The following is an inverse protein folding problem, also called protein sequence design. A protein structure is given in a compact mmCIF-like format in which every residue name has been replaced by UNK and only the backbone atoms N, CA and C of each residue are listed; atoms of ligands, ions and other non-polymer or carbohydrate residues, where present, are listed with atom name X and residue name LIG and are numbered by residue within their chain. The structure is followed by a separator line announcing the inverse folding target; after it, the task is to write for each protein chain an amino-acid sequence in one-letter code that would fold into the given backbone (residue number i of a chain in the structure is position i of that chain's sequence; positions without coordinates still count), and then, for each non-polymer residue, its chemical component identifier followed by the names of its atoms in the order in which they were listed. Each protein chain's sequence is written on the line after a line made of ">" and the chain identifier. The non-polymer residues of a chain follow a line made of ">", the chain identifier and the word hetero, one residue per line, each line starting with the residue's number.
data_IF_577753057761
#
_entry.id   IF_577753057761
#
_cell.length_a   1.000
_cell.length_b   1.000
_cell.length_c   1.000
_cell.angle_alpha   90.00
_cell.angle_beta   90.00
_cell.angle_gamma   90.00
#
_symmetry.space_group_name_H-M   'P 1'
#
loop_
_entity.id
_entity.type
_entity.pdbx_description
1 polymer ?
#
# COMPACT_ATOMS: atom_id res chain seq x y z
N UNK A 1 31.26 2.08 3.46
CA UNK A 1 29.86 1.75 4.11
C UNK A 1 28.94 1.91 2.64
N UNK A 2 28.34 1.06 2.51
CA UNK A 2 27.82 0.42 0.92
C UNK A 2 26.11 1.50 1.00
N UNK A 3 26.39 2.11 -0.37
CA UNK A 3 25.03 3.05 -0.39
C UNK A 3 24.46 2.91 -1.62
N UNK A 4 22.91 2.86 -1.18
CA UNK A 4 21.32 2.76 -1.37
C UNK A 4 20.86 3.46 -2.22
N UNK A 5 20.91 4.18 -3.52
CA UNK A 5 19.49 5.02 -3.89
C UNK A 5 18.43 4.32 -4.14
N UNK A 6 17.68 4.55 -3.03
CA UNK A 6 16.10 4.58 -3.44
C UNK A 6 15.49 5.77 -4.88
N UNK A 7 15.17 4.57 -5.67
CA UNK A 7 14.40 5.55 -7.04
C UNK A 7 12.71 5.09 -6.57
N UNK A 8 12.39 6.50 -6.23
CA UNK A 8 11.02 6.53 -5.97
C UNK A 8 10.14 7.69 -6.79
N UNK A 9 8.86 7.62 -6.69
CA UNK A 9 8.21 8.47 -7.59
C UNK A 9 7.66 9.85 -6.55
N UNK A 10 7.53 9.46 -5.33
CA UNK A 10 6.71 10.58 -4.45
C UNK A 10 8.34 10.81 -3.34
N UNK A 11 8.30 12.12 -2.98
CA UNK A 11 9.02 12.61 -1.72
C UNK A 11 8.46 11.37 -0.20
N UNK A 12 9.69 11.61 0.88
CA UNK A 12 9.23 10.73 1.79
C UNK A 12 8.01 11.06 2.38
N UNK A 13 7.11 10.15 2.91
CA UNK A 13 5.46 9.90 3.42
C UNK A 13 4.44 10.34 3.06
N UNK A 14 4.75 10.69 1.58
CA UNK A 14 3.76 10.98 0.38
C UNK A 14 3.00 10.01 0.02
N UNK A 15 3.58 8.55 -0.38
CA UNK A 15 2.88 7.52 -0.92
C UNK A 15 3.05 6.06 0.03
N UNK A 16 1.56 5.69 0.19
CA UNK A 16 1.99 4.28 1.07
C UNK A 16 3.00 3.21 -0.02
N UNK A 17 2.90 3.29 -0.40
CA UNK A 17 3.26 2.26 -1.17
C UNK A 17 5.08 2.29 -0.96
N UNK A 18 5.27 3.58 -0.77
CA UNK A 18 6.98 3.43 -0.42
C UNK A 18 6.87 3.74 1.03
N UNK A 19 6.36 4.84 1.69
CA UNK A 19 5.88 4.13 3.43
C UNK A 19 6.48 3.06 4.09
N UNK A 20 5.78 1.58 2.87
CA UNK A 20 4.92 0.88 4.25
C UNK A 20 6.35 -0.36 3.21
N UNK A 21 6.73 0.32 1.76
CA UNK A 21 8.24 -1.23 1.34
C UNK A 21 9.42 -1.03 1.80
N UNK A 22 9.75 0.62 1.39
CA UNK A 22 11.19 0.72 1.88
C UNK A 22 11.37 2.15 2.77
N UNK A 23 10.72 3.04 2.96
CA UNK A 23 10.99 4.12 3.47
C UNK A 23 11.35 3.85 4.69
N UNK A 24 10.21 3.15 5.67
CA UNK A 24 10.18 2.68 7.41
C UNK A 24 11.02 1.80 7.72
N UNK A 25 12.40 1.23 6.30
CA UNK A 25 13.45 0.81 7.04
C UNK A 25 15.04 1.68 6.46
N UNK A 26 14.53 3.02 6.87
CA UNK A 26 15.67 4.09 6.23
C UNK A 26 16.63 3.79 8.00
N UNK A 27 16.08 3.89 8.95
CA UNK A 27 16.72 3.79 10.04
C UNK A 27 17.22 2.99 10.24
N UNK A 28 16.59 1.44 10.41
CA UNK A 28 17.71 0.22 10.31
C UNK A 28 18.48 -0.17 9.52
N UNK A 29 18.16 0.12 8.41
CA UNK A 29 19.06 -0.09 7.41
C UNK A 29 20.32 0.99 7.60
N UNK A 30 20.53 2.26 8.19
CA UNK A 30 21.75 3.18 7.97
C UNK A 30 21.97 2.48 9.93
N UNK A 31 21.87 2.48 10.66
CA UNK A 31 22.08 1.45 12.21
C UNK A 31 22.61 0.38 11.85
N UNK A 32 22.65 -0.55 10.24
CA UNK A 32 23.18 -1.68 10.09
C UNK A 32 24.03 -1.13 9.25
N UNK A 33 24.74 -0.12 8.87
CA UNK A 33 26.20 0.02 8.11
C UNK A 33 25.54 -0.10 6.82
N UNK A 34 24.33 0.92 6.38
CA UNK A 34 24.03 1.18 4.88
C UNK A 34 24.00 2.73 4.76
N UNK A 35 23.72 3.59 3.61
CA UNK A 35 23.83 4.97 3.71
C UNK A 35 22.86 4.82 2.56
N UNK A 36 21.31 5.50 3.06
CA UNK A 36 20.35 5.49 1.98
C UNK A 36 20.07 6.45 1.35
N UNK A 37 20.36 6.72 0.41
CA UNK A 37 19.35 8.05 -0.27
C UNK A 37 18.28 7.97 -1.22
N UNK A 38 17.45 9.03 -1.41
CA UNK A 38 16.42 8.64 -1.79
C UNK A 38 16.31 9.90 -3.28
N UNK A 39 15.95 9.83 -4.43
CA UNK A 39 15.62 10.48 -5.39
C UNK A 39 14.48 10.06 -5.96
N UNK A 40 12.86 11.23 -5.03
CA UNK A 40 12.16 11.37 -6.32
C UNK A 40 11.99 12.36 -7.02
N UNK A 41 10.84 12.33 -7.93
CA UNK A 41 10.63 13.28 -9.24
C UNK A 41 9.42 14.05 -8.89
N UNK A 42 8.33 13.69 -8.24
CA UNK A 42 7.56 14.54 -8.22
C UNK A 42 7.73 15.32 -6.58
N UNK A 43 8.18 16.82 -6.99
CA UNK A 43 8.22 18.14 -5.82
C UNK A 43 6.76 18.15 -4.99
N UNK A 44 6.72 18.85 -4.04
CA UNK A 44 5.40 18.91 -3.02
C UNK A 44 4.73 20.04 -4.24
N UNK A 45 5.07 21.07 -4.52
CA UNK A 45 4.50 21.81 -5.69
C UNK A 45 4.11 21.21 -6.88
N UNK A 46 4.34 20.38 -7.29
CA UNK A 46 4.17 19.60 -8.68
C UNK A 46 3.05 18.40 -8.17
N UNK A 47 2.76 18.10 -7.21
CA UNK A 47 2.01 17.17 -6.66
C UNK A 47 0.48 17.44 -6.74
N UNK A 48 0.00 18.80 -6.34
CA UNK A 48 -1.42 19.00 -6.32
C UNK A 48 -1.65 19.17 -7.90
N UNK A 49 -0.53 19.58 -8.84
CA UNK A 49 -0.99 19.63 -10.19
C UNK A 49 -0.83 18.71 -10.95
N UNK A 50 -0.27 17.42 -10.48
CA UNK A 50 0.01 15.58 -11.04
C UNK A 50 -0.89 14.89 -11.21
N UNK A 51 -2.27 15.17 -10.10
CA UNK A 51 -3.23 14.65 -10.08
C UNK A 51 -4.88 14.98 -10.19
N UNK A 52 -4.12 16.54 -10.17
CA UNK A 52 -5.61 17.35 -11.16
C UNK A 52 -5.83 17.30 -12.50
N UNK A 53 -7.08 17.38 -12.75
CA UNK A 53 -7.76 16.81 -14.11
C UNK A 53 -6.93 18.10 -14.96
N UNK A 54 -6.89 17.83 -16.29
CA UNK A 54 -6.19 19.15 -17.50
C UNK A 54 -4.77 19.58 -16.60
N UNK A 55 -4.49 20.69 -17.19
CA UNK A 55 -3.29 21.23 -16.47
C UNK A 55 -1.95 20.31 -17.68
N UNK A 56 -2.30 20.20 -18.93
CA UNK A 56 -1.66 19.24 -19.75
C UNK A 56 -0.05 19.92 -19.78
N UNK A 57 0.35 21.32 -19.90
CA UNK A 57 1.48 21.89 -20.20
C UNK A 57 2.13 21.60 -18.89
N UNK A 58 1.60 21.90 -17.53
CA UNK A 58 1.90 21.89 -16.84
C UNK A 58 2.49 20.32 -16.21
N UNK A 59 2.02 19.38 -16.74
CA UNK A 59 2.20 17.83 -16.69
C UNK A 59 3.40 17.54 -17.03
N UNK A 60 3.20 18.24 -18.80
CA UNK A 60 4.46 18.11 -19.47
C UNK A 60 5.88 18.82 -19.03
N UNK A 61 5.77 19.92 -18.77
CA UNK A 61 6.61 20.36 -17.49
C UNK A 61 7.18 19.57 -16.39
N UNK A 62 6.31 18.74 -15.88
CA UNK A 62 6.62 17.59 -14.51
C UNK A 62 7.29 16.49 -15.13
N UNK A 63 6.96 15.76 -16.29
CA UNK A 63 7.62 14.95 -16.74
C UNK A 63 8.97 15.61 -17.72
N UNK A 64 9.59 16.78 -17.66
CA UNK A 64 10.41 16.70 -18.51
C UNK A 64 11.51 17.29 -17.45
N UNK A 65 10.86 18.01 -16.50
CA UNK A 65 11.58 17.98 -14.66
C UNK A 65 11.99 16.58 -14.37
N UNK A 66 11.20 15.42 -14.24
CA UNK A 66 11.39 14.03 -13.92
C UNK A 66 12.70 13.29 -15.15
N UNK A 67 12.36 14.11 -16.11
CA UNK A 67 13.56 12.87 -17.12
C UNK A 67 14.87 13.64 -16.80
N UNK A 68 14.99 15.01 -16.38
CA UNK A 68 16.64 15.92 -16.20
C UNK A 68 16.72 15.11 -14.65
N UNK A 69 16.01 15.29 -13.64
CA UNK A 69 16.12 14.46 -12.35
C UNK A 69 17.27 13.06 -12.56
N UNK A 70 16.19 11.90 -13.33
CA UNK A 70 16.79 10.84 -13.53
C UNK A 70 17.92 10.54 -14.24
N UNK A 71 18.47 11.85 -15.65
CA UNK A 71 19.31 12.21 -15.83
C UNK A 71 20.91 12.59 -15.35
N UNK A 72 20.19 12.89 -14.22
CA UNK A 72 21.20 13.39 -13.02
C UNK A 72 21.86 12.15 -12.08
N UNK A 73 20.41 11.42 -12.43
CA UNK A 73 21.10 10.20 -11.23
C UNK A 73 21.31 9.60 -12.40
N UNK A 74 21.60 8.97 -13.63
CA UNK A 74 21.96 8.01 -14.27
C UNK A 74 23.07 8.61 -14.33
N UNK A 75 23.99 9.45 -14.40
CA UNK A 75 25.36 10.14 -13.76
C UNK A 75 26.19 9.24 -12.16
N UNK A 76 25.16 9.65 -11.70
CA UNK A 76 25.86 8.98 -10.46
C UNK A 76 25.40 7.81 -9.68
N UNK A 77 24.70 6.66 -10.57
CA UNK A 77 24.53 5.06 -10.45
C UNK A 77 25.73 4.12 -9.75
N UNK A 78 27.06 4.58 -10.52
CA UNK A 78 28.26 4.11 -10.32
C UNK A 78 28.68 4.63 -8.93
N UNK A 79 28.28 5.54 -8.26
CA UNK A 79 28.56 5.69 -6.81
C UNK A 79 27.70 4.96 -5.97
N UNK A 80 26.66 4.10 -5.95
CA UNK A 80 26.08 3.23 -5.18
C UNK A 80 26.54 1.63 -5.55
N UNK A 81 26.14 1.17 -4.49
CA UNK A 81 26.57 -0.34 -4.80
C UNK A 81 25.60 -1.15 -5.24
N UNK A 82 23.84 -0.48 -4.68
CA UNK A 82 22.33 -1.03 -4.98
C UNK A 82 22.09 0.38 -5.47
N UNK A 83 20.82 0.30 -6.47
CA UNK A 83 19.80 1.00 -7.18
C UNK A 83 18.69 0.31 -6.66
N UNK A 84 17.40 1.15 -5.87
CA UNK A 84 16.78 0.48 -5.06
C UNK A 84 15.23 0.79 -6.14
N UNK A 85 14.72 0.32 -7.10
CA UNK A 85 13.75 0.53 -7.84
C UNK A 85 12.57 0.74 -7.62
N UNK A 86 11.31 0.98 -7.10
CA UNK A 86 9.93 1.27 -6.26
C UNK A 86 9.20 1.20 -7.24
N UNK A 87 8.61 0.08 -8.20
CA UNK A 87 7.40 0.34 -9.14
C UNK A 87 8.70 0.77 -10.23
N UNK A 88 9.12 1.89 -10.60
CA UNK A 88 9.40 2.43 -12.13
C UNK A 88 10.33 3.60 -11.57
N UNK A 89 11.54 3.67 -12.56
CA UNK A 89 12.44 4.91 -12.25
C UNK A 89 11.68 5.87 -13.01
N UNK A 90 10.77 6.29 -14.38
CA UNK A 90 9.86 6.93 -14.78
C UNK A 90 8.50 6.46 -14.88
N UNK A 91 7.60 7.67 -14.82
CA UNK A 91 5.55 7.28 -14.99
C UNK A 91 5.96 6.83 -16.29
N UNK A 92 6.66 6.69 -17.04
CA UNK A 92 6.41 6.43 -18.66
C UNK A 92 6.57 4.86 -18.57
N UNK A 93 6.12 4.62 -20.34
CA UNK A 93 6.57 3.40 -20.68
C UNK A 93 7.98 2.40 -21.21
N UNK A 94 8.76 4.07 -20.90
CA UNK A 94 10.14 3.26 -21.22
C UNK A 94 10.87 3.42 -20.42
N UNK A 95 11.69 1.99 -20.33
CA UNK A 95 12.70 1.61 -19.52
C UNK A 95 14.17 1.79 -19.66
N UNK A 96 14.36 2.97 -20.43
CA UNK A 96 15.67 3.75 -20.86
C UNK A 96 16.27 3.74 -19.27
N UNK A 97 16.14 4.46 -18.20
CA UNK A 97 17.15 4.63 -17.45
C UNK A 97 17.21 3.08 -16.19
N UNK A 98 15.96 2.48 -16.45
CA UNK A 98 16.27 0.50 -15.44
C UNK A 98 17.27 -0.12 -16.39
N UNK A 99 17.24 0.26 -17.77
CA UNK A 99 18.63 0.00 -18.45
C UNK A 99 19.64 0.38 -18.45
N UNK A 100 19.82 1.96 -17.85
CA UNK A 100 21.31 1.69 -17.33
C UNK A 100 21.77 1.67 -15.83
N UNK A 101 21.11 1.67 -15.27
CA UNK A 101 21.02 0.98 -13.80
C UNK A 101 21.42 -0.52 -13.80
N UNK A 102 21.14 -1.40 -14.79
CA UNK A 102 21.50 -2.66 -14.94
C UNK A 102 22.58 -2.90 -15.81
N UNK A 103 23.30 -1.85 -16.70
CA UNK A 103 24.95 -1.72 -17.01
C UNK A 103 25.95 -1.03 -16.01
N UNK A 104 25.27 -0.47 -14.98
CA UNK A 104 26.05 0.17 -14.06
C UNK A 104 26.90 -0.68 -13.09
N UNK A 105 27.79 0.05 -12.69
CA UNK A 105 28.05 -1.35 -11.44
C UNK A 105 27.41 -1.64 -9.89
N UNK A 106 26.14 -0.74 -10.27
CA UNK A 106 25.27 -0.94 -8.66
C UNK A 106 24.36 -2.00 -9.08
N UNK A 107 23.93 -2.64 -8.13
CA UNK A 107 22.91 -3.94 -8.34
C UNK A 107 21.62 -3.58 -8.60
N UNK A 108 20.95 -3.40 -9.14
CA UNK A 108 19.93 -3.59 -9.59
C UNK A 108 18.83 -4.42 -8.31
N UNK A 109 17.64 -3.34 -7.44
CA UNK A 109 16.38 -4.33 -7.11
C UNK A 109 16.05 -3.74 -7.57
N UNK A 110 14.54 -4.37 -7.68
CA UNK A 110 12.96 -3.86 -8.52
C UNK A 110 11.70 -4.21 -7.43
N UNK A 111 11.22 -3.03 -7.02
CA UNK A 111 9.73 -3.90 -5.92
C UNK A 111 9.12 -3.18 -6.17
N UNK A 112 7.96 -4.31 -6.12
CA UNK A 112 6.70 -3.52 -6.40
C UNK A 112 5.11 -4.49 -5.60
N UNK A 113 4.33 -3.80 -5.31
CA UNK A 113 3.64 -4.15 -4.32
C UNK A 113 1.86 -4.29 -4.79
N UNK A 114 1.81 -4.16 -6.31
CA UNK A 114 1.03 -4.28 -7.09
C UNK A 114 0.88 -5.01 -8.63
N UNK A 115 -0.58 -4.79 -8.81
CA UNK A 115 -0.36 -5.45 -10.78
C UNK A 115 -0.41 -4.60 -11.75
N UNK A 116 0.70 -4.27 -11.28
CA UNK A 116 1.36 -2.83 -12.19
C UNK A 116 1.77 -3.25 -13.97
N UNK A 117 1.62 -4.80 -14.20
CA UNK A 117 1.52 -4.89 -15.69
C UNK A 117 0.19 -5.13 -16.10
N UNK A 118 -0.98 -4.56 -15.25
CA UNK A 118 -2.15 -4.24 -15.59
C UNK A 118 -2.58 -2.98 -15.50
N UNK A 119 -3.04 -2.88 -17.04
CA UNK A 119 -2.72 -1.03 -16.72
C UNK A 119 -3.87 -0.70 -15.91
N UNK A 120 -4.11 0.45 -15.07
CA UNK A 120 -4.99 1.08 -14.12
C UNK A 120 -4.41 2.40 -14.28
N UNK A 121 -5.25 3.57 -14.83
CA UNK A 121 -4.87 4.68 -14.97
C UNK A 121 -5.80 5.77 -14.11
N UNK A 122 -5.17 6.67 -13.46
CA UNK A 122 -6.05 7.55 -12.63
C UNK A 122 -7.31 8.28 -13.73
N UNK A 123 -7.64 8.59 -13.25
CA UNK A 123 -9.16 9.83 -14.30
C UNK A 123 -8.43 10.77 -14.65
N UNK A 124 -7.65 11.57 -13.70
CA UNK A 124 -6.69 12.87 -14.13
C UNK A 124 -5.43 13.03 -15.50
N UNK A 125 -5.04 11.73 -15.67
CA UNK A 125 -4.02 11.04 -16.07
C UNK A 125 -4.04 10.13 -17.40
N UNK A 126 -5.81 10.31 -17.53
CA UNK A 126 -6.07 8.78 -18.60
C UNK A 126 -5.61 9.30 -20.13
N UNK A 127 -5.66 10.68 -19.96
CA UNK A 127 -5.18 11.05 -21.62
C UNK A 127 -3.68 11.15 -22.03
N UNK A 128 -2.75 10.70 -21.04
CA UNK A 128 -1.51 9.82 -20.84
C UNK A 128 -0.89 8.74 -20.87
N UNK A 129 -2.52 7.69 -20.54
CA UNK A 129 -2.22 6.66 -20.86
C UNK A 129 -1.78 5.66 -21.64
N UNK A 130 -1.60 6.27 -23.46
CA UNK A 130 -0.63 5.87 -24.19
C UNK A 130 0.79 5.94 -24.18
N UNK A 131 0.93 6.69 -23.03
CA UNK A 131 2.81 6.38 -22.68
C UNK A 131 2.92 5.26 -22.01
N UNK A 132 1.98 4.76 -21.38
CA UNK A 132 2.61 3.74 -20.96
C UNK A 132 2.55 2.16 -21.65
N UNK A 133 3.66 1.47 -20.76
CA UNK A 133 3.42 0.10 -21.42
C UNK A 133 3.45 -1.21 -20.31
N UNK A 134 2.66 -2.04 -20.99
CA UNK A 134 2.08 -2.77 -19.86
C UNK A 134 3.42 -4.24 -19.92
N UNK A 135 4.18 -4.05 -21.00
CA UNK A 135 5.38 -4.81 -21.08
C UNK A 135 6.75 -4.33 -20.12
N UNK A 136 6.42 -3.17 -19.71
CA UNK A 136 7.73 -2.96 -18.72
C UNK A 136 8.07 -3.46 -17.56
N UNK A 137 7.06 -3.38 -16.78
CA UNK A 137 6.86 -4.65 -15.46
C UNK A 137 8.00 -5.89 -15.84
N UNK A 138 7.86 -6.47 -16.82
CA UNK A 138 7.87 -7.82 -17.30
C UNK A 138 9.67 -7.53 -17.85
N UNK A 139 9.57 -6.75 -18.47
CA UNK A 139 11.35 -6.00 -18.69
C UNK A 139 12.22 -5.53 -17.27
N UNK A 140 11.23 -5.15 -16.43
CA UNK A 140 12.56 -4.32 -15.31
C UNK A 140 12.78 -5.67 -14.00
N UNK A 141 11.64 -6.56 -14.36
CA UNK A 141 11.95 -7.49 -13.07
C UNK A 141 13.25 -8.66 -14.24
N UNK A 142 12.97 -9.01 -15.36
CA UNK A 142 13.88 -9.40 -16.35
C UNK A 142 15.59 -8.82 -15.98
N UNK A 143 15.46 -7.84 -16.08
CA UNK A 143 17.14 -6.67 -15.61
C UNK A 143 17.34 -6.59 -14.62
N UNK A 144 16.74 -7.34 -13.27
CA UNK A 144 17.36 -6.76 -11.86
C UNK A 144 17.80 -8.03 -11.38
N UNK A 145 19.01 -7.85 -10.65
CA UNK A 145 19.76 -8.37 -9.43
C UNK A 145 18.49 -9.11 -8.89
N UNK A 146 17.98 -8.67 -8.21
CA UNK A 146 16.84 -8.95 -7.53
C UNK A 146 15.65 -8.57 -7.33
N UNK A 147 14.49 -9.15 -6.91
CA UNK A 147 13.08 -8.64 -7.07
C UNK A 147 12.52 -9.18 -5.61
N UNK A 148 12.21 -7.71 -5.53
CA UNK A 148 11.04 -7.74 -4.06
C UNK A 148 9.32 -7.85 -4.36
N UNK A 149 8.86 -9.21 -3.97
CA UNK A 149 7.52 -8.89 -4.71
C UNK A 149 6.64 -9.15 -3.02
N UNK A 150 5.34 -8.28 -3.49
CA UNK A 150 4.42 -7.91 -1.95
C UNK A 150 3.75 -8.90 -1.30
N UNK A 151 3.41 -9.76 -2.39
CA UNK A 151 2.78 -11.11 -2.00
C UNK A 151 3.19 -12.05 -2.94
N UNK A 152 2.82 -13.59 -2.58
CA UNK A 152 2.73 -14.79 -3.35
C UNK A 152 2.59 -14.61 -5.12
N UNK A 153 1.05 -14.15 -5.53
CA UNK A 153 0.35 -13.35 -6.67
C UNK A 153 1.67 -12.83 -7.81
N UNK A 154 2.08 -11.80 -7.13
CA UNK A 154 2.90 -11.28 -7.64
C UNK A 154 4.47 -11.97 -7.57
N UNK A 155 5.00 -12.25 -7.09
CA UNK A 155 6.21 -13.38 -6.54
C UNK A 155 6.26 -14.72 -7.88
N UNK A 156 5.04 -14.56 -8.03
CA UNK A 156 4.78 -16.36 -9.12
C UNK A 156 4.93 -15.52 -10.83
N UNK A 157 4.35 -14.29 -10.53
CA UNK A 157 4.35 -13.37 -12.07
C UNK A 157 5.71 -13.09 -11.63
N UNK A 158 6.33 -12.68 -11.42
CA UNK A 158 8.16 -12.65 -11.07
C UNK A 158 8.90 -13.53 -11.92
N UNK A 159 8.92 -14.61 -10.94
CA UNK A 159 8.88 -15.99 -11.49
C UNK A 159 9.34 -16.42 -12.85
N UNK A 160 8.33 -15.94 -13.09
CA UNK A 160 7.89 -16.07 -15.22
C UNK A 160 9.43 -15.50 -15.82
N UNK A 161 10.05 -14.69 -15.55
CA UNK A 161 11.36 -13.71 -15.98
C UNK A 161 12.31 -14.07 -15.16
N UNK A 162 12.35 -13.83 -13.91
CA UNK A 162 13.99 -13.89 -13.70
C UNK A 162 13.79 -14.99 -11.89
N UNK A 163 14.47 -15.50 -12.14
CA UNK A 163 14.72 -16.29 -10.75
C UNK A 163 15.19 -15.66 -9.10
N UNK A 164 15.37 -15.04 -8.88
CA UNK A 164 16.24 -13.98 -8.09
C UNK A 164 14.86 -13.62 -7.30
N UNK A 165 13.86 -13.88 -7.34
CA UNK A 165 12.53 -13.19 -6.30
C UNK A 165 12.49 -13.86 -4.76
N UNK A 166 12.56 -12.60 -3.84
CA UNK A 166 12.55 -12.85 -2.61
C UNK A 166 10.71 -11.82 -2.34
N UNK A 167 10.17 -12.82 -1.71
CA UNK A 167 8.69 -12.61 -1.17
C UNK A 167 9.12 -11.93 0.20
N UNK A 168 8.48 -10.32 -0.06
CA UNK A 168 8.76 -9.47 1.06
C UNK A 168 7.37 -8.58 1.20
N UNK A 169 6.68 -8.94 1.84
CA UNK A 169 5.42 -8.58 2.52
C UNK A 169 5.66 -6.97 2.57
N UNK A 170 4.01 -6.59 2.64
CA UNK A 170 3.95 -5.05 2.94
C UNK A 170 4.26 -5.12 4.38
N UNK A 171 4.69 -4.39 5.33
CA UNK A 171 4.72 -4.30 6.63
C UNK A 171 4.37 -2.76 7.27
N UNK A 172 3.74 -3.24 8.49
CA UNK A 172 3.60 -2.06 9.50
C UNK A 172 4.67 -1.85 10.51
N UNK A 173 4.88 -0.45 10.98
CA UNK A 173 5.78 0.09 11.56
C UNK A 173 4.70 0.05 13.06
N UNK A 174 4.70 -1.49 13.71
CA UNK A 174 3.80 -1.29 14.95
C UNK A 174 3.74 -0.55 16.46
N UNK A 175 5.67 -0.05 16.04
CA UNK A 175 5.87 1.03 17.18
C UNK A 175 4.96 2.64 16.69
N UNK A 176 4.59 3.07 15.39
CA UNK A 176 3.73 3.94 14.89
C UNK A 176 2.23 3.53 14.82
N UNK A 177 1.71 2.16 14.42
CA UNK A 177 0.62 2.04 14.42
C UNK A 177 0.04 0.79 15.62
N UNK A 178 -0.26 1.68 16.70
CA UNK A 178 -0.69 0.53 17.92
C UNK A 178 -1.96 0.93 18.54
N UNK A 179 -2.46 0.67 19.25
CA UNK A 179 -4.49 0.55 20.01
C UNK A 179 -4.05 1.93 20.53
N UNK A 180 -5.03 2.82 20.62
CA UNK A 180 -5.07 4.12 21.57
C UNK A 180 -5.66 3.83 22.07
N UNK A 181 -5.79 4.36 23.85
CA UNK A 181 -7.11 4.37 24.53
C UNK A 181 -8.02 5.76 24.14
N UNK A 182 -9.05 5.27 23.30
CA UNK A 182 -9.98 6.73 23.05
C UNK A 182 -10.72 6.74 23.55
N UNK A 183 -12.10 7.38 23.93
CA UNK A 183 -12.86 8.05 24.36
C UNK A 183 -13.61 7.94 22.90
N UNK A 184 -14.47 6.59 23.07
CA UNK A 184 -15.67 6.32 22.09
C UNK A 184 -16.64 6.13 22.25
N UNK A 185 -17.48 6.83 21.91
CA UNK A 185 -19.22 6.46 21.74
C UNK A 185 -19.30 5.33 22.01
N UNK A 186 -19.68 4.77 23.07
CA UNK A 186 -20.49 3.65 23.32
C UNK A 186 -21.70 3.05 23.03
N UNK A 187 -22.63 3.79 22.84
CA UNK A 187 -23.68 3.64 22.05
C UNK A 187 -23.81 3.60 20.82
N UNK A 188 -22.23 4.12 19.98
CA UNK A 188 -22.33 3.41 18.44
C UNK A 188 -21.04 3.08 18.32
N UNK A 189 -21.14 1.36 17.04
CA UNK A 189 -20.14 1.21 16.54
C UNK A 189 -19.78 1.74 15.10
N UNK A 190 -18.67 2.00 15.19
CA UNK A 190 -17.55 2.94 13.68
C UNK A 190 -17.42 1.86 13.13
N UNK A 191 -17.41 1.30 12.09
CA UNK A 191 -17.24 1.02 10.66
C UNK A 191 -16.42 1.95 9.81
N UNK A 192 -15.32 1.43 9.74
CA UNK A 192 -14.54 2.39 9.16
C UNK A 192 -13.58 1.74 7.56
N UNK A 193 -13.34 2.21 6.88
CA UNK A 193 -12.73 2.41 5.54
C UNK A 193 -11.23 3.64 5.16
N UNK A 194 -10.49 2.91 5.03
CA UNK A 194 -9.33 4.17 4.64
C UNK A 194 -8.56 3.96 3.63
N UNK A 195 -8.25 4.98 2.44
CA UNK A 195 -7.67 4.75 1.11
C UNK A 195 -7.19 5.61 0.93
N UNK A 196 -7.63 5.61 -0.36
CA UNK A 196 -7.16 7.64 -1.32
C UNK A 196 -8.54 7.21 -2.62
N UNK A 197 -8.69 8.48 -3.17
CA UNK A 197 -9.45 8.63 -3.91
C UNK A 197 -9.58 7.82 -5.48
N UNK A 198 -8.51 7.46 -5.88
CA UNK A 198 -8.33 5.99 -6.47
C UNK A 198 -8.59 4.84 -6.38
N UNK A 199 -8.66 4.92 -5.04
CA UNK A 199 -9.35 3.47 -4.19
C UNK A 199 -10.63 3.23 -3.67
N UNK A 200 -11.09 4.27 -3.53
CA UNK A 200 -12.69 4.47 -3.14
C UNK A 200 -13.98 4.01 -4.15
N UNK A 201 -13.70 3.15 -5.26
CA UNK A 201 -14.16 2.47 -6.35
C UNK A 201 -14.30 1.19 -4.80
N UNK A 202 -13.06 0.82 -4.23
CA UNK A 202 -13.22 -0.83 -3.56
C UNK A 202 -14.32 -0.17 -2.33
N UNK A 203 -14.53 0.79 -1.57
CA UNK A 203 -15.03 1.25 -0.42
C UNK A 203 -16.91 0.83 -0.98
N UNK A 204 -17.00 1.09 -2.41
CA UNK A 204 -18.31 0.98 -3.35
C UNK A 204 -19.05 -0.09 -3.20
N UNK A 205 -17.60 -1.16 -3.04
CA UNK A 205 -18.53 -2.54 -3.40
C UNK A 205 -19.37 -3.00 -2.06
N UNK A 206 -18.85 -2.41 -0.78
CA UNK A 206 -19.68 -2.41 0.43
C UNK A 206 -21.28 -2.00 0.44
N UNK A 207 -21.12 -0.99 -0.49
CA UNK A 207 -22.48 -0.49 -0.12
C UNK A 207 -23.99 -0.87 -0.02
N UNK A 208 -23.79 -2.28 -0.97
CA UNK A 208 -25.57 -2.77 -0.86
C UNK A 208 -24.92 -3.21 1.09
N UNK A 209 -24.79 -3.90 1.59
CA UNK A 209 -24.04 -5.03 2.57
C UNK A 209 -24.43 -3.69 3.86
N UNK A 210 -23.96 -2.86 3.31
CA UNK A 210 -23.72 -1.35 4.32
C UNK A 210 -25.08 -0.49 4.59
N UNK A 211 -25.68 -0.45 3.21
CA UNK A 211 -27.35 -0.33 3.42
C UNK A 211 -28.51 -1.25 4.46
N UNK A 212 -27.90 -2.30 4.46
CA UNK A 212 -28.79 -3.15 4.99
C UNK A 212 -28.30 -3.05 6.31
N UNK A 213 -27.21 -3.04 6.80
CA UNK A 213 -26.43 -2.86 8.24
C UNK A 213 -27.06 -1.66 8.43
N UNK A 214 -27.29 -0.90 8.03
CA UNK A 214 -27.78 1.00 8.74
C UNK A 214 -29.15 0.32 8.92
N UNK A 215 -29.68 -0.20 7.78
CA UNK A 215 -30.98 -0.38 8.29
C UNK A 215 -31.84 -1.49 9.11
N UNK A 216 -31.08 -2.26 9.42
CA UNK A 216 -30.65 -3.40 10.32
C UNK A 216 -30.50 -2.38 12.06
N UNK A 217 -29.49 -1.71 11.86
CA UNK A 217 -29.32 -0.94 13.06
C UNK A 217 -29.32 0.42 13.61
N UNK A 218 -30.34 1.11 12.26
CA UNK A 218 -29.76 2.86 12.77
C UNK A 218 -28.86 3.22 13.69
N UNK A 219 -29.31 3.66 14.58
CA UNK A 219 -28.28 5.01 14.52
C UNK A 219 -27.10 4.39 15.68
N UNK A 220 -26.88 2.62 15.75
CA UNK A 220 -26.88 1.84 16.58
C UNK A 220 -25.10 1.94 15.64
N UNK A 221 -25.06 2.08 14.10
CA UNK A 221 -24.03 2.37 13.58
C UNK A 221 -23.47 3.62 13.05
N UNK A 222 -22.81 4.02 12.73
CA UNK A 222 -21.61 5.21 12.09
C UNK A 222 -20.46 4.72 10.93
N UNK A 223 -20.71 5.14 9.84
CA UNK A 223 -19.42 4.37 8.69
C UNK A 223 -18.58 6.02 8.78
N UNK A 224 -17.25 5.53 8.84
CA UNK A 224 -16.06 6.35 8.76
C UNK A 224 -15.35 6.06 7.45
N UNK A 225 -15.44 7.11 6.53
CA UNK A 225 -14.13 6.72 5.01
C UNK A 225 -13.19 7.72 4.91
N UNK A 226 -12.20 7.27 5.12
CA UNK A 226 -11.03 8.62 5.28
C UNK A 226 -9.89 8.22 4.04
N UNK A 227 -9.61 9.32 3.88
CA UNK A 227 -9.02 9.43 2.27
C UNK A 227 -9.18 10.62 0.97
N UNK A 228 -10.67 10.38 1.07
CA UNK A 228 -11.20 11.47 0.25
C UNK A 228 -12.18 12.16 0.66
N UNK A 229 -11.85 13.85 0.95
CA UNK A 229 -12.61 14.38 1.48
C UNK A 229 -13.83 14.81 0.29
N UNK A 230 -13.89 14.61 -0.52
CA UNK A 230 -14.78 14.84 -1.42
C UNK A 230 -15.85 13.84 -1.37
N UNK A 231 -15.28 12.61 -0.95
CA UNK A 231 -16.52 11.24 -0.78
C UNK A 231 -17.81 11.95 0.24
N UNK A 232 -18.94 11.32 -0.87
CA UNK A 232 -20.02 11.71 0.46
C UNK A 232 -21.31 10.45 -0.19
N UNK A 233 -21.86 10.06 0.81
CA UNK A 233 -22.79 9.27 0.69
C UNK A 233 -24.29 9.51 1.38
N UNK A 234 -25.25 10.05 1.00
CA UNK A 234 -26.28 10.69 2.30
C UNK A 234 -26.93 9.38 3.10
N UNK A 235 -27.22 8.47 2.29
CA UNK A 235 -28.12 7.10 2.71
C UNK A 235 -27.25 6.80 3.80
N UNK A 236 -25.98 6.32 3.86
CA UNK A 236 -25.09 6.10 5.04
C UNK A 236 -24.71 7.40 5.78
N UNK A 237 -24.95 8.63 5.74
CA UNK A 237 -24.71 9.65 6.35
C UNK A 237 -23.15 9.97 6.46
N UNK A 238 -22.05 9.44 5.47
CA UNK A 238 -20.35 9.56 5.07
C UNK A 238 -20.57 11.01 4.80
N UNK A 239 -19.52 11.45 5.51
CA UNK A 239 -18.61 13.06 5.01
C UNK A 239 -17.37 12.41 4.98
N UNK A 240 -16.76 11.75 3.89
CA UNK A 240 -15.00 11.40 4.02
C UNK A 240 -14.11 12.32 4.44
N UNK A 241 -13.40 12.26 5.36
CA UNK A 241 -12.60 12.79 5.67
C UNK A 241 -11.01 12.83 4.99
N UNK A 242 -10.47 13.67 5.16
CA UNK A 242 -9.14 13.47 4.71
C UNK A 242 -7.65 13.03 5.05
N UNK A 243 -7.32 11.98 4.36
CA UNK A 243 -5.68 11.76 5.30
C UNK A 243 -4.57 12.77 5.34
N UNK A 244 -4.49 12.57 6.57
CA UNK A 244 -2.55 13.41 7.20
C UNK A 244 -2.39 11.92 8.00
N UNK A 245 -1.08 11.89 7.68
CA UNK A 245 0.12 11.58 8.36
C UNK A 245 -0.40 11.04 9.76
N UNK A 246 -0.14 12.80 10.52
CA UNK A 246 -0.57 13.04 11.76
C UNK A 246 -1.91 12.45 12.49
N UNK A 247 -3.34 12.25 11.80
CA UNK A 247 -4.02 11.99 12.26
C UNK A 247 -4.56 10.48 11.77
N UNK A 248 -3.87 9.80 10.94
CA UNK A 248 -3.67 8.44 10.31
C UNK A 248 -4.46 7.53 11.26
N UNK A 249 -3.36 7.43 12.17
CA UNK A 249 -3.74 6.52 13.69
C UNK A 249 -4.66 6.45 14.47
N UNK A 250 -4.71 7.69 14.90
CA UNK A 250 -6.13 7.87 15.61
C UNK A 250 -7.40 7.91 15.02
N UNK A 251 -7.73 7.77 13.78
CA UNK A 251 -8.59 7.76 12.99
C UNK A 251 -9.06 6.15 12.76
N UNK A 252 -7.63 5.53 12.72
CA UNK A 252 -7.79 4.40 12.21
C UNK A 252 -8.34 3.60 14.07
N UNK A 253 -7.87 4.33 15.07
CA UNK A 253 -8.05 3.68 16.31
C UNK A 253 -9.43 3.79 16.90
N UNK A 254 -10.19 4.75 15.76
CA UNK A 254 -11.66 5.21 16.23
C UNK A 254 -12.81 4.12 15.68
N UNK A 255 -11.92 3.11 14.46
CA UNK A 255 -12.84 2.46 14.23
C UNK A 255 -12.84 1.15 15.17
N UNK A 256 -14.51 0.83 15.32
CA UNK A 256 -14.77 -0.66 16.29
C UNK A 256 -14.56 -1.48 15.05
N UNK A 257 -14.58 -1.64 13.59
CA UNK A 257 -14.69 -2.44 12.71
C UNK A 257 -14.14 -2.31 11.53
N UNK A 258 -12.87 -2.80 11.33
CA UNK A 258 -12.24 -1.73 9.77
C UNK A 258 -12.79 -3.19 8.74
N UNK A 259 -12.75 -2.53 7.91
CA UNK A 259 -13.59 -3.26 6.22
C UNK A 259 -12.57 -3.00 5.09
N UNK A 260 -12.25 -4.22 4.36
CA UNK A 260 -11.34 -4.40 3.30
C UNK A 260 -12.12 -4.91 2.18
N UNK A 261 -13.23 -4.69 1.59
CA UNK A 261 -13.82 -4.84 0.49
C UNK A 261 -13.00 -4.66 -0.89
N UNK A 262 -12.94 -6.13 -1.64
CA UNK A 262 -12.50 -5.79 -2.80
C UNK A 262 -13.35 -6.54 -3.70
N UNK A 263 -12.93 -6.51 -5.31
CA UNK A 263 -13.59 -7.27 -5.93
C UNK A 263 -12.61 -9.07 -6.35
N UNK A 264 -13.04 -9.96 -6.66
CA UNK A 264 -12.03 -11.31 -7.21
C UNK A 264 -12.05 -10.61 -8.70
N UNK A 265 -10.77 -10.10 -8.75
CA UNK A 265 -10.22 -9.65 -10.68
C UNK A 265 -8.94 -9.53 -10.46
N UNK A 266 -7.90 -9.93 -11.30
CA UNK A 266 -6.49 -9.69 -11.35
C UNK A 266 -5.60 -8.67 -10.60
N UNK A 267 -6.62 -7.90 -10.81
CA UNK A 267 -5.51 -6.42 -10.17
C UNK A 267 -5.65 -6.67 -8.69
N UNK A 268 -6.58 -7.12 -8.19
CA UNK A 268 -7.06 -6.86 -6.79
C UNK A 268 -6.27 -8.26 -5.85
N UNK A 269 -5.68 -9.37 -6.77
CA UNK A 269 -4.86 -10.37 -6.42
C UNK A 269 -3.83 -9.81 -6.17
N UNK A 270 -3.25 -8.73 -7.23
CA UNK A 270 -1.81 -8.10 -6.48
C UNK A 270 -1.90 -7.02 -5.42
N UNK A 271 -3.05 -6.27 -4.82
CA UNK A 271 -2.82 -6.16 -3.29
C UNK A 271 -2.20 -6.87 -2.27
N UNK A 272 -1.79 -5.87 -1.62
CA UNK A 272 -0.94 -6.48 -0.34
C UNK A 272 -1.41 -6.52 1.02
N UNK A 273 -2.84 -6.41 1.07
CA UNK A 273 -3.19 -6.19 2.78
C UNK A 273 -3.38 -4.98 3.33
N UNK A 274 -2.67 -4.13 2.91
CA UNK A 274 -2.04 -2.77 3.58
C UNK A 274 -3.05 -2.02 4.54
N UNK A 275 -4.49 -1.93 3.90
CA UNK A 275 -5.47 -1.37 5.12
C UNK A 275 -6.13 -2.47 6.22
N UNK A 276 -6.31 -3.63 5.54
CA UNK A 276 -6.36 -4.58 6.90
C UNK A 276 -5.01 -4.98 7.84
N UNK A 277 -3.79 -4.57 7.14
CA UNK A 277 -2.73 -4.89 8.00
C UNK A 277 -2.82 -3.64 9.17
N UNK A 278 -3.21 -2.47 8.73
CA UNK A 278 -3.41 -1.07 9.33
C UNK A 278 -4.11 -1.34 10.14
N UNK A 279 -5.65 -1.88 10.23
CA UNK A 279 -6.57 -2.06 11.05
C UNK A 279 -6.59 -2.57 12.05
N UNK A 280 -5.49 -4.18 11.53
CA UNK A 280 -5.06 -5.18 12.47
C UNK A 280 -3.88 -4.73 13.72
N UNK A 281 -2.94 -3.55 13.06
CA UNK A 281 -1.82 -3.21 14.00
C UNK A 281 -2.80 -2.18 15.04
N UNK A 282 -3.40 -1.56 14.43
CA UNK A 282 -4.52 -0.99 15.88
C UNK A 282 -5.21 -1.76 16.70
N UNK A 283 -5.23 -3.20 16.72
CA UNK A 283 -5.97 -3.91 17.49
C UNK A 283 -7.29 -3.77 16.82
N UNK A 284 -7.88 -3.28 15.57
CA UNK A 284 -8.98 -3.12 15.24
C UNK A 284 -9.55 -4.58 14.47
N UNK A 285 -10.73 -5.14 15.06
CA UNK A 285 -11.22 -6.30 14.30
C UNK A 285 -11.36 -5.94 12.50
N UNK A 286 -10.89 -6.94 12.12
CA UNK A 286 -11.05 -6.08 10.82
C UNK A 286 -11.59 -7.57 9.81
N UNK A 287 -12.52 -7.37 8.55
CA UNK A 287 -13.73 -7.64 7.72
C UNK A 287 -12.50 -7.54 6.35
N UNK A 288 -12.29 -8.92 5.84
CA UNK A 288 -11.76 -8.39 4.30
C UNK A 288 -12.35 -9.18 3.27
N UNK A 289 -12.61 -9.48 1.93
CA UNK A 289 -12.78 -9.25 0.93
C UNK A 289 -11.83 -10.81 0.88
N UNK A 290 -12.30 -12.47 0.58
CA UNK A 290 -11.19 -13.08 0.36
C UNK A 290 -9.86 -13.41 -0.89
N UNK A 291 -9.84 -12.46 -0.96
CA UNK A 291 -8.95 -11.67 -2.73
C UNK A 291 -7.13 -11.92 -2.30
N UNK A 292 -6.65 -12.41 -3.21
CA UNK A 292 -5.08 -12.47 -2.91
C UNK A 292 -4.59 -12.81 -1.44
N UNK A 293 -3.73 -11.78 -0.99
CA UNK A 293 -2.99 -12.22 0.05
C UNK A 293 -3.95 -12.15 1.18
N UNK A 294 -5.32 -11.50 1.10
CA UNK A 294 -5.77 -11.59 2.65
C UNK A 294 -5.98 -12.74 3.31
N UNK A 295 -6.64 -13.82 2.31
CA UNK A 295 -6.21 -15.14 2.49
C UNK A 295 -5.59 -15.61 3.55
N UNK A 296 -4.11 -15.32 3.42
CA UNK A 296 -2.84 -15.25 4.03
C UNK A 296 -2.99 -14.51 5.30
N UNK A 297 -3.18 -13.26 5.26
CA UNK A 297 -3.42 -12.80 6.76
C UNK A 297 -4.34 -12.96 7.52
N UNK A 298 -5.74 -13.42 7.06
CA UNK A 298 -7.48 -13.44 7.90
C UNK A 298 -7.26 -15.20 8.11
N UNK A 299 -6.84 -15.42 9.54
CA UNK A 299 -7.42 -16.44 9.78
C UNK A 299 -8.97 -16.39 10.40
N UNK A 300 -9.71 -17.10 9.60
CA UNK A 300 -11.47 -16.93 9.85
C UNK A 300 -11.85 -17.21 11.02
N UNK A 301 -12.60 -16.11 12.02
CA UNK A 301 -12.89 -16.19 13.40
C UNK A 301 -11.79 -16.05 14.52
N UNK A 302 -10.41 -16.07 14.11
CA UNK A 302 -9.28 -16.25 15.11
C UNK A 302 -9.36 -14.66 15.35
N UNK A 303 -8.51 -13.99 14.05
CA UNK A 303 -7.77 -12.57 14.20
C UNK A 303 -8.72 -11.87 13.32
N UNK A 304 -9.49 -12.11 12.38
CA UNK A 304 -10.24 -11.44 11.33
C UNK A 304 -11.26 -12.62 10.63
N UNK A 305 -11.97 -11.60 9.94
CA UNK A 305 -13.08 -12.08 9.11
C UNK A 305 -12.74 -12.32 7.53
N UNK A 306 -13.27 -13.39 6.73
CA UNK A 306 -13.15 -13.49 5.34
C UNK A 306 -14.63 -13.41 5.18
N UNK A 307 -15.20 -12.60 3.82
CA UNK A 307 -16.26 -12.81 3.54
C UNK A 307 -16.48 -12.17 2.02
N UNK A 308 -17.35 -13.00 1.09
CA UNK A 308 -17.00 -12.92 -0.35
C UNK A 308 -18.30 -12.32 -1.11
N UNK A 309 -19.72 -13.12 -0.18
CA UNK A 309 -21.19 -12.45 -0.76
C UNK A 309 -21.37 -12.02 0.49
N UNK A 310 -22.66 -10.71 -0.17
CA UNK A 310 -22.92 -9.76 1.00
C UNK A 310 -24.00 -10.67 1.88
N UNK A 311 -24.53 -11.72 2.11
CA UNK A 311 -24.81 -12.40 3.12
C UNK A 311 -24.07 -12.37 3.87
N UNK A 312 -22.53 -12.97 3.93
CA UNK A 312 -21.42 -13.49 4.79
C UNK A 312 -21.03 -12.22 5.00
N UNK A 313 -20.52 -10.94 4.41
CA UNK A 313 -21.13 -9.62 4.79
C UNK A 313 -21.83 -9.29 6.17
N UNK A 314 -23.06 -9.14 5.59
CA UNK A 314 -24.34 -9.46 6.83
C UNK A 314 -23.66 -9.96 8.26
N UNK A 315 -23.84 -11.14 7.81
CA UNK A 315 -23.75 -12.44 9.07
C UNK A 315 -21.93 -11.32 9.76
N UNK A 316 -20.67 -11.51 9.33
CA UNK A 316 -19.39 -10.71 10.40
C UNK A 316 -20.23 -9.53 10.84
N UNK A 317 -20.77 -8.38 10.32
CA UNK A 317 -21.02 -7.23 10.21
C UNK A 317 -21.84 -7.23 11.74
N UNK A 318 -22.66 -8.17 11.57
CA UNK A 318 -23.70 -8.37 12.88
C UNK A 318 -23.44 -9.15 13.84
N UNK A 319 -22.78 -9.69 13.47
CA UNK A 319 -21.77 -10.69 14.91
C UNK A 319 -21.29 -9.90 15.69
N UNK A 320 -20.48 -9.19 14.63
CA UNK A 320 -19.28 -8.05 15.33
C UNK A 320 -19.95 -6.79 16.15
N UNK A 321 -20.43 -6.34 15.53
CA UNK A 321 -22.03 -5.65 15.70
C UNK A 321 -22.29 -5.58 17.91
N UNK A 322 -23.01 -6.95 17.38
CA UNK A 322 -23.53 -7.92 18.62
C UNK A 322 -22.72 -8.00 20.07
N UNK A 323 -21.25 -8.00 19.18
CA UNK A 323 -20.50 -8.85 20.42
C UNK A 323 -19.56 -8.04 20.79
N UNK A 324 -19.20 -6.83 21.90
CA UNK A 324 -18.45 -6.38 22.26
C UNK A 324 -17.14 -7.21 22.80
N UNK A 325 -16.71 -7.98 23.49
CA UNK A 325 -15.98 -9.10 23.61
C UNK A 325 -15.35 -9.87 22.94
N UNK A 326 -16.18 -10.71 21.75
CA UNK A 326 -15.50 -10.86 20.34
C UNK A 326 -15.08 -9.44 19.59
N UNK A 327 -15.16 -8.58 19.48
CA UNK A 327 -14.70 -7.50 18.97
C UNK A 327 -13.14 -7.55 19.52
N UNK A 328 -12.95 -7.35 20.96
CA UNK A 328 -11.66 -6.84 21.44
C UNK A 328 -10.81 -8.36 21.38
N UNK A 329 -11.36 -9.07 21.44
CA UNK A 329 -10.48 -10.94 21.43
C UNK A 329 -9.88 -10.87 20.09
N UNK A 330 -10.71 -10.65 19.10
CA UNK A 330 -10.10 -10.59 17.48
C UNK A 330 -8.88 -9.41 17.56
N UNK A 331 -9.55 -8.38 17.88
CA UNK A 331 -8.61 -7.46 17.76
C UNK A 331 -6.97 -7.66 18.18
N UNK A 332 -7.32 -8.00 19.49
CA UNK A 332 -6.13 -8.65 20.36
C UNK A 332 -5.36 -9.69 19.09
N UNK A 333 -5.74 -10.47 18.60
CA UNK A 333 -5.43 -11.72 17.53
C UNK A 333 -4.73 -11.20 16.49
N UNK A 334 -5.88 -10.64 15.94
CA UNK A 334 -5.48 -9.39 14.92
C UNK A 334 -4.12 -8.48 14.81
N UNK A 335 -3.38 -7.92 15.95
CA UNK A 335 -2.54 -7.08 16.76
C UNK A 335 -1.53 -8.43 16.40
N UNK A 336 -1.58 -9.17 17.30
CA UNK A 336 -0.33 -10.24 17.35
C UNK A 336 0.38 -10.62 16.21
N UNK A 337 -0.99 -11.01 15.36
CA UNK A 337 -0.52 -11.91 13.97
C UNK A 337 0.36 -10.23 12.74
N UNK A 338 -0.23 -9.17 13.02
CA UNK A 338 0.62 -8.40 12.26
C UNK A 338 2.46 -8.06 13.10
N UNK A 339 2.35 -8.29 14.18
CA UNK A 339 3.54 -7.48 15.10
C UNK A 339 4.57 -8.97 14.58
N UNK A 340 3.90 -10.22 14.81
CA UNK A 340 4.46 -11.48 14.48
C UNK A 340 5.07 -11.68 13.17
N UNK A 341 3.80 -11.42 11.91
CA UNK A 341 4.44 -11.88 10.52
C UNK A 341 4.30 -10.63 10.15
N UNK A 342 3.88 -9.45 10.06
CA UNK A 342 3.91 -8.19 9.10
C UNK A 342 4.36 -7.07 9.49
N UNK A 343 5.05 -7.05 10.52
CA UNK A 343 5.41 -6.03 11.32
C UNK A 343 7.07 -5.69 10.90
N UNK A 344 7.15 -4.56 10.77
CA UNK A 344 8.72 -4.24 10.36
C UNK A 344 10.03 -4.64 11.04
N UNK A 345 9.34 -4.60 12.46
CA UNK A 345 10.32 -5.43 13.26
C UNK A 345 10.19 -7.01 12.69
N UNK A 346 9.28 -7.82 12.26
CA UNK A 346 9.70 -9.48 12.08
C UNK A 346 10.37 -9.80 10.29
N UNK A 347 10.28 -8.64 9.61
CA UNK A 347 10.78 -8.48 8.06
C UNK A 347 12.12 -7.81 7.88
N UNK A 348 12.62 -6.65 9.26
CA UNK A 348 13.81 -6.17 8.38
C UNK A 348 15.42 -7.06 8.55
N UNK A 349 15.00 -8.30 9.21
CA UNK A 349 16.20 -9.02 8.92
C UNK A 349 16.28 -9.81 7.61
N UNK A 350 15.23 -9.96 7.08
CA UNK A 350 15.22 -10.57 5.98
C UNK A 350 15.24 -9.35 5.01
N UNK A 351 15.20 -8.03 4.65
CA UNK A 351 15.40 -7.43 4.20
C UNK A 351 16.98 -6.74 4.11
N UNK A 352 17.23 -7.09 4.75
CA UNK A 352 19.31 -6.84 5.74
C UNK A 352 19.73 -7.57 5.11
N UNK A 353 19.24 -8.93 5.37
CA UNK A 353 19.66 -10.07 4.67
C UNK A 353 19.78 -9.98 2.95
N UNK A 354 18.64 -9.41 2.29
CA UNK A 354 18.60 -9.76 0.93
C UNK A 354 19.62 -8.59 0.61
N UNK A 355 19.47 -7.73 1.10
CA UNK A 355 20.76 -6.30 0.66
C UNK A 355 22.41 -6.73 0.81
N UNK A 356 22.33 -7.15 1.92
CA UNK A 356 23.42 -7.92 1.95
C UNK A 356 24.25 -8.89 0.40
N UNK A 357 23.17 -9.56 0.43
CA UNK A 357 23.71 -10.50 -0.12
C UNK A 357 24.32 -10.13 -1.45
N UNK A 358 23.94 -9.32 -2.01
CA UNK A 358 24.18 -8.06 -3.06
C UNK A 358 25.50 -7.80 -3.56
N UNK A 359 26.03 -7.38 -2.29
CA UNK A 359 27.30 -6.20 -1.92
C UNK A 359 28.62 -7.16 -1.28
N UNK A 360 28.23 -8.73 -1.80
CA UNK A 360 29.00 -9.67 -1.08
C UNK A 360 30.12 -9.61 -2.20
#
# INVERSE_FOLDING_TARGET
>A
MPKILFIASHRLNRSPSQRYRFEQYYDFLNKNGFECHQSPIISEKDDAVFYSQGKLFQKGMILLKSILKRIGDWNRFSEYDIVFVQREALMIGSIFFEKKIAKSKAKFVFDFDDSIWLMDTSEGNKKFEWLKNPLKTAKNIALADRIFAGNAYLANYAKHYNTNVTLVPTTIDTDFHKPLKLNKNKDKITIGWSGSITTIKHFEYALPYLTKIKNKYQDKVEFVVMGDQSYMNEELGIKGIPWAAESEVKVLNSFDIGIMPLPDDEWAKGKCGLKGLSYMACGVTTIMSPVGVNNDIIEHGENGYLASSEEEWINCLSLLIEDAELREHIGENARNTVEEKYSVNAIKELYLKELNSLIK
#
